data_IF_213323494143
#
_entry.id   IF_213323494143
#
_cell.length_a   1.000
_cell.length_b   1.000
_cell.length_c   1.000
_cell.angle_alpha   90.00
_cell.angle_beta   90.00
_cell.angle_gamma   90.00
#
_symmetry.space_group_name_H-M   'P 1'
#
loop_
_entity.id
_entity.type
_entity.pdbx_description
1 polymer ?
#
# COMPACT_ATOMS: atom_id res chain seq x y z
N UNK A 1 -22.41 4.84 -12.53
CA UNK A 1 -21.71 3.53 -12.56
C UNK A 1 -20.59 3.81 -12.10
N UNK A 2 -19.72 2.73 -11.60
CA UNK A 2 -18.44 2.81 -10.49
C UNK A 2 -17.34 2.34 -11.52
N UNK A 3 -16.21 3.16 -11.20
CA UNK A 3 -15.57 3.13 -12.37
C UNK A 3 -14.38 2.05 -11.76
N UNK A 4 -13.84 1.26 -12.30
CA UNK A 4 -13.44 0.16 -11.62
C UNK A 4 -11.75 0.19 -10.58
N UNK A 5 -11.32 1.61 -11.45
CA UNK A 5 -10.31 2.05 -10.12
C UNK A 5 -10.72 3.20 -8.81
N UNK A 6 -12.02 3.40 -8.97
CA UNK A 6 -11.69 4.70 -8.10
C UNK A 6 -12.28 3.80 -6.97
N UNK A 7 -12.55 4.16 -5.39
CA UNK A 7 -13.02 3.43 -4.50
C UNK A 7 -14.26 4.70 -4.28
N UNK A 8 -14.86 4.43 -3.28
CA UNK A 8 -16.00 5.76 -2.73
C UNK A 8 -15.12 5.74 -1.29
N UNK A 9 -14.75 5.16 -0.67
CA UNK A 9 -13.61 5.45 0.88
C UNK A 9 -12.30 6.23 0.43
N UNK A 10 -12.09 6.28 -1.08
CA UNK A 10 -10.64 6.65 -1.04
C UNK A 10 -10.52 8.04 -0.07
N UNK A 11 -11.36 9.16 0.12
CA UNK A 11 -10.90 10.19 0.61
C UNK A 11 -10.73 10.28 2.02
N UNK A 12 -11.10 8.78 2.76
CA UNK A 12 -10.85 8.52 4.28
C UNK A 12 -9.23 8.62 4.00
N UNK A 13 -8.33 7.76 2.81
CA UNK A 13 -6.80 7.56 2.61
C UNK A 13 -6.30 8.60 2.03
N UNK A 14 -6.97 9.37 1.20
CA UNK A 14 -5.92 10.06 0.34
C UNK A 14 -5.10 11.07 1.09
N UNK A 15 -5.17 11.99 1.89
CA UNK A 15 -4.66 12.27 2.66
C UNK A 15 -3.45 12.06 3.43
N UNK A 16 -3.92 10.66 3.46
CA UNK A 16 -2.58 10.46 4.38
C UNK A 16 -0.89 10.45 4.33
N UNK A 17 -0.08 10.22 5.13
CA UNK A 17 1.29 10.61 4.09
C UNK A 17 2.10 9.07 4.41
N UNK A 18 2.03 8.14 3.94
CA UNK A 18 2.68 5.93 4.48
C UNK A 18 4.20 6.51 4.15
N UNK A 19 4.90 5.60 5.07
CA UNK A 19 6.16 5.55 5.48
C UNK A 19 6.10 4.48 5.84
N UNK A 20 7.10 3.65 5.38
CA UNK A 20 6.98 2.26 6.31
C UNK A 20 7.97 2.03 7.37
N UNK A 21 7.82 1.48 8.20
CA UNK A 21 8.59 1.91 9.55
C UNK A 21 10.18 1.11 9.05
N UNK A 22 11.09 1.13 9.92
CA UNK A 22 12.41 1.04 9.96
C UNK A 22 12.09 -0.51 10.09
N UNK A 23 11.61 -1.32 10.88
CA UNK A 23 12.33 -2.84 10.86
C UNK A 23 11.39 -3.37 9.41
N UNK A 24 10.91 -2.72 8.58
CA UNK A 24 10.29 -3.63 7.31
C UNK A 24 11.76 -3.34 6.48
N UNK A 25 12.06 -4.30 5.86
CA UNK A 25 13.08 -4.27 4.73
C UNK A 25 12.37 -5.07 3.42
N UNK A 26 12.97 -4.68 2.75
CA UNK A 26 12.32 -5.12 1.24
C UNK A 26 13.56 -5.61 0.70
N UNK A 27 13.25 -6.82 -0.71
CA UNK A 27 14.33 -7.49 -1.20
C UNK A 27 13.50 -7.99 -2.77
N UNK A 28 14.28 -7.49 -3.55
CA UNK A 28 14.02 -7.71 -4.95
C UNK A 28 14.50 -9.79 -5.18
N UNK A 29 13.28 -10.24 -5.41
CA UNK A 29 13.28 -11.80 -5.93
C UNK A 29 12.98 -12.57 -7.25
N UNK A 30 13.32 -12.79 -7.87
CA UNK A 30 13.03 -13.59 -9.02
C UNK A 30 12.47 -15.25 -8.41
N UNK A 31 11.47 -15.67 -8.72
CA UNK A 31 11.07 -16.95 -8.79
C UNK A 31 10.08 -17.61 -9.61
N UNK A 32 10.69 -18.61 -10.31
CA UNK A 32 10.00 -18.97 -11.54
C UNK A 32 9.74 -18.22 -12.37
N UNK A 33 10.70 -17.55 -12.55
CA UNK A 33 11.01 -16.13 -13.93
C UNK A 33 9.65 -14.88 -13.72
N UNK A 34 9.27 -14.85 -12.34
CA UNK A 34 8.50 -14.11 -11.92
C UNK A 34 9.20 -13.01 -11.11
N UNK A 35 9.43 -11.83 -10.79
CA UNK A 35 9.82 -10.98 -10.30
C UNK A 35 9.11 -10.59 -8.96
N UNK A 36 9.22 -10.81 -7.56
CA UNK A 36 8.87 -10.44 -6.92
C UNK A 36 9.54 -9.14 -5.71
N UNK A 37 8.54 -8.85 -5.14
CA UNK A 37 9.46 -7.90 -4.07
C UNK A 37 9.05 -8.45 -2.42
N UNK A 38 9.77 -8.70 -1.92
CA UNK A 38 9.72 -9.48 -0.18
C UNK A 38 9.34 -8.08 0.64
N UNK A 39 8.85 -7.78 1.81
CA UNK A 39 8.92 -7.31 2.31
C UNK A 39 9.16 -8.26 3.61
N UNK A 40 10.32 -8.12 4.27
CA UNK A 40 10.50 -9.21 5.98
C UNK A 40 10.26 -7.76 6.68
N UNK A 41 9.49 -8.45 7.93
CA UNK A 41 9.37 -7.95 9.18
C UNK A 41 10.66 -8.03 9.92
N UNK A 42 11.60 -7.07 10.84
CA UNK A 42 12.39 -7.97 10.93
C UNK A 42 12.16 -8.06 12.42
N UNK A 43 10.89 -7.94 13.27
CA UNK A 43 10.24 -7.83 14.44
C UNK A 43 9.70 -8.90 14.66
N UNK A 44 8.80 -9.63 13.78
CA UNK A 44 7.52 -10.48 13.91
C UNK A 44 8.40 -11.93 13.00
N UNK A 45 9.51 -11.46 11.81
CA UNK A 45 10.08 -12.50 11.25
C UNK A 45 9.33 -12.94 9.84
N UNK A 46 7.77 -12.15 10.03
CA UNK A 46 6.92 -12.39 8.81
C UNK A 46 7.48 -11.96 7.44
N UNK A 47 6.92 -12.68 6.39
CA UNK A 47 7.29 -12.08 4.78
C UNK A 47 5.98 -11.90 4.17
N UNK A 48 6.14 -10.98 3.62
CA UNK A 48 5.15 -10.27 2.45
C UNK A 48 5.77 -10.13 1.24
N UNK A 49 4.98 -10.37 0.32
CA UNK A 49 5.24 -10.85 -1.27
C UNK A 49 4.31 -9.80 -1.82
N UNK A 50 4.96 -9.26 -2.98
CA UNK A 50 4.21 -7.99 -3.82
C UNK A 50 4.93 -7.86 -4.95
N UNK A 51 3.65 -7.76 -5.73
CA UNK A 51 3.79 -7.90 -7.34
C UNK A 51 4.92 -6.41 -7.92
N UNK A 52 5.46 -6.02 -8.59
CA UNK A 52 5.84 -4.47 -8.89
C UNK A 52 5.09 -3.87 -8.95
N UNK A 53 4.06 -3.61 -9.71
CA UNK A 53 3.24 -3.00 -9.82
C UNK A 53 2.96 -2.35 -8.04
N UNK A 54 2.45 -3.39 -7.32
CA UNK A 54 2.16 -2.86 -5.72
C UNK A 54 3.43 -2.00 -4.91
N UNK A 55 4.77 -2.89 -5.57
CA UNK A 55 6.06 -2.31 -5.28
C UNK A 55 6.08 -0.76 -5.26
N UNK A 56 5.63 -0.29 -6.67
CA UNK A 56 6.32 1.12 -7.65
C UNK A 56 5.63 2.14 -6.27
N UNK A 57 4.26 1.52 -5.28
CA UNK A 57 3.30 2.16 -4.88
C UNK A 57 4.21 2.46 -3.29
N UNK A 58 4.39 0.91 -2.32
CA UNK A 58 5.27 1.23 -1.60
C UNK A 58 5.94 2.40 -1.80
N UNK A 59 7.25 2.06 -2.87
CA UNK A 59 8.40 3.22 -3.38
C UNK A 59 8.50 4.28 -3.13
N UNK A 60 7.17 4.44 -3.30
CA UNK A 60 6.79 6.25 -3.25
C UNK A 60 6.36 6.77 -1.67
N UNK A 61 6.21 5.47 -0.58
CA UNK A 61 6.03 6.11 1.13
C UNK A 61 6.96 6.51 1.10
N UNK A 62 7.56 7.90 1.24
CA UNK A 62 8.53 8.98 2.25
C UNK A 62 7.80 9.46 3.32
N UNK A 63 6.69 9.20 3.80
CA UNK A 63 5.94 10.00 4.78
C UNK A 63 5.79 11.25 4.44
N UNK A 64 6.09 12.13 3.16
CA UNK A 64 5.86 13.39 3.04
C UNK A 64 4.51 13.25 1.70
N UNK A 65 4.79 12.57 1.00
CA UNK A 65 3.80 12.58 -0.03
C UNK A 65 2.25 11.72 0.27
N UNK A 66 1.41 12.48 0.04
CA UNK A 66 -0.05 11.67 0.36
C UNK A 66 -0.87 10.67 -0.80
N UNK A 67 -0.91 9.60 -0.27
CA UNK A 67 -1.67 8.90 -1.01
C UNK A 67 -2.42 8.54 -2.16
N UNK A 68 -2.91 9.90 -2.68
CA UNK A 68 -4.02 10.57 -3.56
C UNK A 68 -2.40 11.14 -4.82
N UNK A 69 -1.19 11.48 -3.68
CA UNK A 69 0.01 11.87 -4.53
C UNK A 69 0.27 10.86 -5.25
N UNK A 70 0.24 10.16 -4.51
CA UNK A 70 1.39 8.57 -4.62
C UNK A 70 0.53 7.91 -5.80
N UNK A 71 -1.04 7.54 -5.65
CA UNK A 71 -1.82 6.72 -6.66
C UNK A 71 -1.57 7.91 -8.19
N UNK A 72 -1.72 9.11 -7.99
CA UNK A 72 -1.76 9.83 -9.03
C UNK A 72 -0.55 9.78 -9.74
N UNK A 73 0.78 9.54 -8.80
CA UNK A 73 1.60 8.86 -10.18
C UNK A 73 2.47 7.98 -10.43
N UNK A 74 1.61 6.83 -9.85
CA UNK A 74 1.72 5.55 -10.49
C UNK A 74 0.86 5.70 -11.56
N UNK A 75 -0.37 5.94 -11.68
CA UNK A 75 -1.41 5.71 -12.83
C UNK A 75 -0.83 6.68 -14.03
N UNK A 76 0.09 8.05 -13.64
CA UNK A 76 0.55 8.46 -14.93
C UNK A 76 1.67 8.50 -15.16
N UNK A 77 2.72 7.49 -15.11
CA UNK A 77 2.82 6.46 -15.67
C UNK A 77 2.61 5.55 -16.46
N UNK A 78 1.98 5.31 -16.67
CA UNK A 78 1.27 4.05 -17.33
C UNK A 78 1.35 2.65 -17.18
N UNK A 79 1.16 1.98 -18.22
CA UNK A 79 1.49 0.67 -17.93
C UNK A 79 0.30 -0.20 -17.69
N UNK A 80 -0.02 -1.29 -18.20
CA UNK A 80 -0.82 -2.94 -17.99
C UNK A 80 -1.14 -2.89 -16.76
N UNK A 81 -0.50 -2.79 -14.91
CA UNK A 81 -0.27 -3.27 -13.87
C UNK A 81 -0.68 -2.02 -13.28
N UNK A 82 -1.42 -1.34 -13.40
CA UNK A 82 -2.13 0.02 -12.46
C UNK A 82 -2.82 -0.38 -10.94
N UNK A 83 -2.64 -0.30 -9.86
CA UNK A 83 -3.32 -0.59 -9.05
C UNK A 83 -4.74 0.03 -8.67
N UNK A 84 -5.68 -0.67 -7.99
CA UNK A 84 -7.00 0.05 -8.46
C UNK A 84 -6.72 1.10 -6.39
N UNK A 85 -7.84 1.77 -6.47
CA UNK A 85 -7.83 2.90 -5.20
C UNK A 85 -7.93 1.68 -4.43
N UNK A 86 -8.97 0.82 -4.62
CA UNK A 86 -9.72 -0.42 -3.46
C UNK A 86 -7.99 -0.96 -2.89
N UNK A 87 -7.34 -1.40 -4.42
CA UNK A 87 -5.80 -2.53 -4.45
C UNK A 87 -5.25 -1.47 -2.99
N UNK A 88 -5.21 -0.33 -3.53
CA UNK A 88 -4.14 0.99 -2.46
C UNK A 88 -4.57 0.87 -0.57
N UNK A 89 -6.06 0.92 -1.58
CA UNK A 89 -6.63 0.57 0.23
C UNK A 89 -6.35 -0.96 1.44
N UNK A 90 -6.41 -2.09 0.58
CA UNK A 90 -6.26 -3.12 0.88
C UNK A 90 -5.11 -3.17 1.55
N UNK A 91 -4.06 -2.70 0.46
CA UNK A 91 -2.38 -2.46 1.03
C UNK A 91 -2.17 -1.83 1.86
N UNK A 92 -3.01 -0.77 2.43
CA UNK A 92 -2.69 0.16 3.73
C UNK A 92 -3.00 -0.69 4.64
N UNK A 93 -4.24 -1.41 4.46
CA UNK A 93 -5.03 -2.05 5.89
C UNK A 93 -4.08 -3.05 6.19
N UNK A 94 -2.72 -3.90 4.93
CA UNK A 94 -2.41 -4.96 5.10
C UNK A 94 -1.09 -4.58 6.26
N UNK A 95 -0.56 -3.67 5.79
CA UNK A 95 0.56 -3.41 6.37
C UNK A 95 0.54 -2.10 7.62
N UNK A 96 -0.61 -1.91 7.76
CA UNK A 96 -1.16 -1.01 9.07
C UNK A 96 -1.17 -2.31 9.97
N UNK A 97 -2.04 -3.45 9.66
CA UNK A 97 -2.49 -5.02 10.86
C UNK A 97 -1.16 -4.98 10.90
N UNK A 98 0.21 -5.10 10.21
CA UNK A 98 1.49 -5.94 10.07
C UNK A 98 2.31 -4.63 11.52
N UNK A 99 1.92 -3.41 11.52
CA UNK A 99 2.37 -2.65 12.31
C UNK A 99 3.52 -2.17 11.42
N UNK A 100 3.71 -2.09 10.23
CA UNK A 100 4.74 -2.22 9.16
C UNK A 100 4.33 -0.42 8.78
N UNK A 101 3.92 0.17 8.60
CA UNK A 101 3.11 1.42 8.67
C UNK A 101 3.42 2.49 9.65
N UNK A 102 3.81 3.88 9.04
CA UNK A 102 3.50 4.94 9.85
C UNK A 102 2.64 5.83 8.71
N UNK A 103 1.78 6.84 9.21
CA UNK A 103 1.34 7.53 8.69
C UNK A 103 0.63 8.83 9.84
N UNK A 104 0.81 10.01 9.08
CA UNK A 104 0.65 11.19 10.13
C UNK A 104 -1.50 10.79 9.40
N UNK A 105 -1.69 10.17 10.95
CA UNK A 105 -3.15 10.00 10.44
C UNK A 105 -4.40 10.59 11.21
N UNK A 106 -5.18 10.76 10.37
CA UNK A 106 -6.68 11.13 11.15
C UNK A 106 -7.38 10.45 11.96
N UNK A 107 -7.82 10.84 12.81
CA UNK A 107 -8.57 9.90 13.87
C UNK A 107 -9.16 8.72 13.83
N UNK A 108 -10.26 8.63 12.32
CA UNK A 108 -10.75 7.20 12.05
C UNK A 108 -9.77 6.37 11.23
N UNK A 109 -8.21 6.95 11.10
CA UNK A 109 -7.82 5.56 10.03
C UNK A 109 -8.13 4.46 10.33
N UNK A 110 -7.80 3.90 11.58
CA UNK A 110 -7.87 2.70 12.31
C UNK A 110 -9.22 2.04 11.99
N UNK A 111 -10.30 2.51 12.30
CA UNK A 111 -11.97 2.28 11.80
C UNK A 111 -11.82 1.62 10.55
N UNK A 112 -11.28 2.70 9.70
CA UNK A 112 -11.67 2.36 8.39
C UNK A 112 -10.58 1.16 7.84
N UNK A 113 -9.25 0.65 8.13
CA UNK A 113 -8.56 -0.10 7.99
C UNK A 113 -8.84 -1.64 8.55
N UNK A 114 -9.77 -1.45 9.68
CA UNK A 114 -10.01 -2.59 10.17
C UNK A 114 -11.33 -2.95 9.14
N UNK A 115 -12.20 -2.04 9.29
CA UNK A 115 -13.11 -2.57 7.97
C UNK A 115 -13.00 -2.96 6.93
N UNK A 116 -11.58 -2.60 6.29
CA UNK A 116 -11.37 -3.10 4.99
C UNK A 116 -10.71 -4.73 5.08
N UNK A 117 -10.20 -4.99 5.79
CA UNK A 117 -9.34 -6.15 6.81
C UNK A 117 -10.55 -7.40 6.68
N UNK A 118 -11.80 -6.97 7.30
CA UNK A 118 -12.67 -7.42 7.64
C UNK A 118 -14.11 -7.97 6.27
N UNK A 119 -13.77 -7.18 5.40
CA UNK A 119 -14.48 -7.49 4.34
C UNK A 119 -14.27 -8.62 3.43
N UNK A 120 -12.53 -8.63 3.51
CA UNK A 120 -11.83 -9.74 3.11
C UNK A 120 -11.95 -11.40 2.82
#
# INVERSE_FOLDING_TARGET
>A
MRKPFLSDAWYRVARLQPQLRAHARIQQQRFRGQLWYVLHDRVSGTLHRFTPATYHVIQLFDGKRTVDEIWRKVTAGGGDDIPSQDEVIRLLAQLHAGDLLQSGQPPNLEELLERERKQR
#
